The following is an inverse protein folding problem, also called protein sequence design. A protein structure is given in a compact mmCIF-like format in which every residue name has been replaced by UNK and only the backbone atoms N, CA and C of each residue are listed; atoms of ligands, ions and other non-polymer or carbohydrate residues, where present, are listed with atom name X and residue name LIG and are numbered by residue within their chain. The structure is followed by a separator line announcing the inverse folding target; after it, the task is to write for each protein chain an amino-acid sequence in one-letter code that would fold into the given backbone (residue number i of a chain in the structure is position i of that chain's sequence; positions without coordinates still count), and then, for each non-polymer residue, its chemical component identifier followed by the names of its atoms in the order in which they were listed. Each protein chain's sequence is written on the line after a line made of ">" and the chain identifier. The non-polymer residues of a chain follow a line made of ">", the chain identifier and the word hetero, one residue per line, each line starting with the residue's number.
data_IF_822364070097
#
_entry.id   IF_822364070097
#
_cell.length_a   1.000
_cell.length_b   1.000
_cell.length_c   1.000
_cell.angle_alpha   90.00
_cell.angle_beta   90.00
_cell.angle_gamma   90.00
#
_symmetry.space_group_name_H-M   'P 1'
#
loop_
_entity.id
_entity.type
_entity.pdbx_description
1 polymer ?
#
# COMPACT_ATOMS: atom_id res chain seq x y z
N UNK A 1 -17.04 29.72 4.53
CA UNK A 1 -16.71 28.41 5.26
C UNK A 1 -14.91 28.47 5.81
N UNK A 2 -14.68 28.66 7.11
CA UNK A 2 -13.30 28.69 7.51
C UNK A 2 -13.27 27.51 7.96
N UNK A 3 -12.11 27.19 7.08
CA UNK A 3 -11.04 25.97 7.79
C UNK A 3 -9.89 26.43 8.06
N UNK A 4 -9.93 25.71 9.76
CA UNK A 4 -8.64 25.98 10.50
C UNK A 4 -7.18 24.83 9.95
N UNK A 5 -7.74 23.92 9.24
CA UNK A 5 -6.52 23.50 8.52
C UNK A 5 -5.76 22.51 9.62
N UNK A 6 -5.00 21.70 9.41
CA UNK A 6 -3.76 21.51 10.36
C UNK A 6 -2.42 20.79 9.26
N UNK A 7 -1.53 20.58 10.31
CA UNK A 7 -0.06 20.36 10.10
C UNK A 7 -0.27 18.55 9.77
N UNK A 8 0.17 17.80 8.41
CA UNK A 8 0.35 16.39 8.09
C UNK A 8 1.77 16.25 8.04
N UNK A 9 2.23 14.81 8.27
CA UNK A 9 3.79 14.72 7.50
C UNK A 9 3.95 14.12 6.63
N UNK A 10 4.68 14.80 5.04
CA UNK A 10 4.38 14.13 4.14
C UNK A 10 4.64 12.86 3.71
N UNK A 11 5.62 12.41 4.77
CA UNK A 11 6.14 10.93 4.45
C UNK A 11 5.85 10.15 5.55
N UNK A 12 4.80 9.20 5.50
CA UNK A 12 4.77 7.77 6.14
C UNK A 12 5.85 7.31 6.55
N UNK A 13 6.32 6.92 7.89
CA UNK A 13 6.67 6.51 8.33
C UNK A 13 6.67 4.29 8.12
N UNK A 14 7.15 3.63 7.70
CA UNK A 14 7.44 2.37 7.44
C UNK A 14 8.06 1.52 8.48
N UNK A 15 7.44 0.73 9.12
CA UNK A 15 7.60 0.34 10.25
C UNK A 15 8.29 -1.31 10.10
N UNK A 16 9.09 -2.02 10.25
CA UNK A 16 9.36 -3.00 10.07
C UNK A 16 8.96 -3.81 8.94
N UNK A 17 8.85 -3.08 7.59
CA UNK A 17 8.99 -3.87 6.40
C UNK A 17 9.74 -5.14 6.54
N UNK A 18 8.61 -6.28 5.94
CA UNK A 18 8.69 -7.81 5.86
C UNK A 18 8.55 -7.96 4.07
N UNK A 19 9.09 -8.51 3.30
CA UNK A 19 8.76 -8.97 2.27
C UNK A 19 9.33 -10.05 1.63
N UNK A 20 7.88 -11.08 1.43
CA UNK A 20 8.92 -12.25 0.63
C UNK A 20 7.75 -12.91 -0.51
N UNK A 21 8.09 -13.46 -1.03
CA UNK A 21 7.52 -14.20 -2.62
C UNK A 21 7.29 -15.49 -2.00
N UNK A 22 6.19 -15.85 -2.69
CA UNK A 22 5.63 -17.14 -2.54
C UNK A 22 4.61 -17.50 -3.84
N UNK A 23 4.54 -18.60 -4.52
CA UNK A 23 3.84 -19.31 -5.61
C UNK A 23 2.31 -18.92 -5.27
N UNK A 24 1.61 -18.47 -6.23
CA UNK A 24 0.25 -18.00 -6.19
C UNK A 24 -0.79 -19.44 -6.12
N UNK A 25 -1.59 -19.74 -5.52
CA UNK A 25 -2.49 -20.77 -4.72
C UNK A 25 -3.30 -20.94 -6.07
N UNK A 26 -3.57 -19.97 -7.34
CA UNK A 26 -4.66 -20.01 -8.10
C UNK A 26 -3.91 -20.24 -9.43
N UNK A 27 -2.96 -20.12 -9.64
CA UNK A 27 -2.49 -19.91 -11.11
C UNK A 27 -1.23 -20.45 -10.72
N UNK A 28 -0.88 -21.42 -11.59
CA UNK A 28 0.30 -22.47 -12.12
C UNK A 28 1.16 -21.47 -12.47
N UNK A 29 1.72 -20.32 -12.96
CA UNK A 29 2.45 -19.64 -12.95
C UNK A 29 2.65 -18.13 -12.68
N UNK A 30 2.54 -17.83 -11.44
CA UNK A 30 2.14 -16.26 -11.07
C UNK A 30 3.03 -16.87 -9.90
N UNK A 31 3.35 -15.63 -9.00
CA UNK A 31 3.97 -15.55 -7.69
C UNK A 31 3.10 -14.30 -7.15
N UNK A 32 3.30 -14.57 -5.78
CA UNK A 32 2.53 -13.54 -5.01
C UNK A 32 3.67 -12.83 -3.93
N UNK A 33 3.89 -11.86 -3.91
CA UNK A 33 4.05 -10.98 -3.24
C UNK A 33 3.58 -10.45 -1.78
N UNK A 34 4.24 -11.44 -0.66
CA UNK A 34 3.35 -11.07 1.00
C UNK A 34 4.24 -9.60 1.23
N UNK A 35 3.93 -8.91 1.78
CA UNK A 35 4.07 -7.62 2.29
C UNK A 35 3.59 -7.94 4.23
N UNK A 36 4.59 -7.26 4.92
CA UNK A 36 4.44 -7.28 6.64
C UNK A 36 4.91 -6.19 6.91
N UNK A 37 4.09 -5.45 7.44
CA UNK A 37 5.07 -3.86 7.45
C UNK A 37 4.03 -3.28 8.38
N UNK A 38 4.15 -2.27 9.12
CA UNK A 38 3.37 -1.51 10.05
C UNK A 38 3.02 0.25 9.85
N UNK A 39 1.99 0.73 9.85
CA UNK A 39 1.74 2.21 9.65
C UNK A 39 1.07 3.00 10.90
N UNK A 40 1.80 4.23 10.85
CA UNK A 40 1.29 5.19 11.66
C UNK A 40 -0.54 5.22 11.49
N UNK A 41 -1.42 5.74 12.74
CA UNK A 41 -2.71 5.99 12.43
C UNK A 41 -2.67 7.03 11.54
N UNK A 42 -3.69 6.86 10.52
CA UNK A 42 -3.76 7.98 9.74
C UNK A 42 -3.06 7.93 8.33
N UNK A 43 -2.03 6.85 8.18
CA UNK A 43 -1.15 6.60 7.13
C UNK A 43 -1.65 4.90 6.11
N UNK A 44 -1.98 4.95 5.18
CA UNK A 44 -3.08 4.13 4.31
C UNK A 44 -1.72 3.08 3.60
N UNK A 45 -1.98 1.59 3.78
CA UNK A 45 -1.04 0.83 3.51
C UNK A 45 -1.71 0.82 1.84
N UNK A 46 -2.67 1.12 0.97
CA UNK A 46 -2.25 1.68 -0.19
C UNK A 46 -1.12 2.66 -0.92
N UNK A 47 -0.79 3.27 -0.21
CA UNK A 47 0.30 4.32 -0.30
C UNK A 47 1.61 3.79 -0.64
N UNK A 48 2.04 2.79 0.36
CA UNK A 48 2.65 1.64 0.25
C UNK A 48 2.91 0.92 -0.79
N UNK A 49 1.83 -0.22 -1.38
CA UNK A 49 1.22 -1.01 -2.20
C UNK A 49 1.59 0.28 -3.59
N UNK A 50 0.78 1.61 -3.64
CA UNK A 50 1.09 2.17 -5.08
C UNK A 50 2.53 1.83 -5.31
N UNK A 51 3.64 2.57 -4.27
CA UNK A 51 5.20 2.79 -4.52
C UNK A 51 5.39 1.16 -5.01
N UNK A 52 5.16 0.37 -4.51
CA UNK A 52 5.79 -1.02 -5.19
C UNK A 52 4.82 -1.28 -6.70
N UNK A 53 4.02 -1.48 -6.28
CA UNK A 53 3.03 -1.98 -7.66
C UNK A 53 3.24 -1.36 -9.03
N UNK A 54 3.72 0.50 -8.81
CA UNK A 54 3.51 1.92 -10.11
C UNK A 54 2.06 1.32 -10.39
N UNK A 55 1.13 1.18 -10.64
CA UNK A 55 0.31 1.42 -11.47
C UNK A 55 0.34 2.38 -12.46
N UNK A 56 0.09 1.84 -14.41
CA UNK A 56 0.05 3.03 -14.50
C UNK A 56 -1.46 3.33 -15.42
N UNK A 57 -2.34 3.27 -14.90
CA UNK A 57 -3.55 3.34 -15.21
C UNK A 57 -4.49 3.17 -14.14
N UNK A 58 -5.60 3.98 -13.87
CA UNK A 58 -6.55 3.93 -12.96
C UNK A 58 -7.27 2.52 -12.85
N UNK A 59 -7.52 1.88 -13.53
CA UNK A 59 -7.67 0.23 -14.06
C UNK A 59 -7.17 -0.74 -13.50
N UNK A 60 -5.67 -0.40 -12.76
CA UNK A 60 -5.07 -1.57 -12.07
C UNK A 60 -4.86 -0.64 -10.01
N UNK A 61 -5.47 0.29 -10.66
CA UNK A 61 -5.67 0.65 -9.03
C UNK A 61 -5.89 -0.45 -7.91
N UNK A 62 -5.41 -0.56 -6.83
CA UNK A 62 -6.30 -1.33 -5.60
C UNK A 62 -7.57 -1.42 -5.76
N UNK A 63 -8.61 -1.57 -6.30
CA UNK A 63 -9.86 -1.58 -5.84
C UNK A 63 -9.86 -2.58 -4.39
N UNK A 64 -9.50 -1.51 -3.17
CA UNK A 64 -9.51 -1.46 -2.02
C UNK A 64 -10.71 -0.50 -0.76
N UNK A 65 -11.84 -1.02 -0.91
CA UNK A 65 -12.83 0.39 -0.33
C UNK A 65 -13.08 -0.77 1.18
N UNK A 66 -12.87 0.02 1.97
CA UNK A 66 -13.90 -0.35 3.68
C UNK A 66 -15.14 -0.19 2.65
#
# INVERSE_FOLDING_TARGET
>A
VNALGGLRPALARVIDLKISITEDEKKNDRRAVIFSFTLNKGAYATILLREYMKPATDKQLIKSGF
#
